data_IF_832632702304
#
_entry.id   IF_832632702304
#
_cell.length_a   1.000
_cell.length_b   1.000
_cell.length_c   1.000
_cell.angle_alpha   90.00
_cell.angle_beta   90.00
_cell.angle_gamma   90.00
#
_symmetry.space_group_name_H-M   'P 1'
#
loop_
_entity.id
_entity.type
_entity.pdbx_description
1 polymer ?
#
# COMPACT_ATOMS: atom_id res chain seq x y z
N UNK A 1 -45.22 4.67 33.25
CA UNK A 1 -44.79 3.31 32.58
C UNK A 1 -44.57 3.54 31.26
N UNK A 2 -44.53 4.14 30.02
CA UNK A 2 -44.30 3.93 29.07
C UNK A 2 -43.36 5.04 28.11
N UNK A 3 -42.09 5.36 28.96
CA UNK A 3 -41.17 6.08 28.58
C UNK A 3 -39.76 5.65 28.20
N UNK A 4 -39.63 4.29 29.15
CA UNK A 4 -38.47 3.68 28.78
C UNK A 4 -37.81 2.44 27.85
N UNK A 5 -38.99 2.75 26.85
CA UNK A 5 -38.77 1.53 25.85
C UNK A 5 -38.58 2.07 24.14
N UNK A 6 -38.09 3.77 24.13
CA UNK A 6 -38.13 4.30 23.17
C UNK A 6 -36.44 4.44 22.88
N UNK A 7 -35.64 4.74 23.85
CA UNK A 7 -34.56 4.95 23.79
C UNK A 7 -33.79 3.74 23.46
N UNK A 8 -33.63 3.13 23.63
CA UNK A 8 -33.19 1.52 23.25
C UNK A 8 -32.97 1.57 21.75
N UNK A 9 -33.84 2.01 20.94
CA UNK A 9 -33.78 1.56 19.35
C UNK A 9 -32.93 2.61 18.42
N UNK A 10 -32.36 3.57 19.03
CA UNK A 10 -31.76 4.59 18.10
C UNK A 10 -30.18 4.42 18.56
N UNK A 11 -29.90 3.27 19.85
CA UNK A 11 -28.24 2.86 19.21
C UNK A 11 -28.00 2.25 18.59
N UNK A 12 -28.65 1.61 18.31
CA UNK A 12 -28.11 -0.07 16.83
C UNK A 12 -28.16 0.49 15.43
N UNK A 13 -28.31 1.95 14.98
CA UNK A 13 -28.43 2.15 13.73
C UNK A 13 -27.12 2.67 13.73
N UNK A 14 -26.31 2.92 14.63
CA UNK A 14 -25.02 3.91 14.25
C UNK A 14 -23.98 3.20 13.93
N UNK A 15 -24.00 1.71 14.23
CA UNK A 15 -22.68 1.00 14.12
C UNK A 15 -22.74 0.37 12.58
N UNK A 16 -23.89 0.55 11.86
CA UNK A 16 -23.64 -0.12 10.50
C UNK A 16 -23.29 0.54 9.45
N UNK A 17 -22.87 1.79 10.03
CA UNK A 17 -21.98 2.86 8.29
C UNK A 17 -20.53 2.65 8.41
N UNK A 18 -19.88 2.35 9.30
CA UNK A 18 -18.51 2.37 9.35
C UNK A 18 -17.64 1.67 8.98
N UNK A 19 -18.29 0.43 7.94
CA UNK A 19 -17.72 -0.90 7.84
C UNK A 19 -16.75 -0.88 6.01
N UNK A 20 -17.79 0.02 5.41
CA UNK A 20 -17.07 0.29 3.89
C UNK A 20 -17.06 1.98 3.50
N UNK A 21 -15.83 2.34 4.06
CA UNK A 21 -15.59 3.65 4.01
C UNK A 21 -13.98 3.93 3.70
N UNK A 22 -13.24 2.67 3.71
CA UNK A 22 -12.18 2.35 2.60
C UNK A 22 -11.82 2.04 1.41
N UNK A 23 -13.00 0.92 0.98
CA UNK A 23 -12.62 0.38 -0.57
C UNK A 23 -12.88 1.68 -1.28
N UNK A 24 -12.24 2.12 -2.26
CA UNK A 24 -11.75 2.63 -3.23
C UNK A 24 -12.00 1.37 -4.52
N UNK A 25 -12.11 2.58 -5.68
CA UNK A 25 -11.98 2.28 -7.00
C UNK A 25 -11.26 3.48 -7.93
N UNK A 26 -10.43 2.54 -8.41
CA UNK A 26 -9.47 3.29 -9.47
C UNK A 26 -9.84 3.03 -10.88
N UNK A 27 -9.84 4.07 -11.85
CA UNK A 27 -10.17 3.70 -13.15
C UNK A 27 -8.77 4.00 -13.81
N UNK A 28 -8.26 2.86 -14.29
CA UNK A 28 -7.40 2.56 -15.51
C UNK A 28 -7.26 2.74 -16.76
N UNK A 29 -6.76 3.64 -17.25
CA UNK A 29 -6.46 4.11 -19.05
C UNK A 29 -5.59 3.63 -19.51
N UNK A 30 -5.30 3.25 -20.67
CA UNK A 30 -4.01 3.23 -21.72
C UNK A 30 -4.90 4.19 -22.79
N UNK A 31 -3.18 4.60 -23.26
CA UNK A 31 -3.17 4.97 -24.28
C UNK A 31 -1.62 4.98 -25.47
N UNK A 32 -2.25 4.38 -26.86
CA UNK A 32 -1.30 4.16 -27.49
C UNK A 32 0.24 5.92 -27.23
N UNK A 33 1.26 5.62 -27.40
CA UNK A 33 2.58 6.59 -27.81
C UNK A 33 2.85 6.60 -28.98
N UNK A 34 2.01 7.74 -29.90
CA UNK A 34 1.83 8.04 -31.05
C UNK A 34 2.80 9.13 -31.71
N UNK A 35 2.99 9.45 -32.67
CA UNK A 35 3.06 10.86 -33.26
C UNK A 35 1.85 11.71 -32.72
N UNK A 36 0.71 11.50 -33.36
CA UNK A 36 -0.07 11.82 -32.61
C UNK A 36 -1.35 11.36 -31.53
N UNK A 37 -1.11 12.51 -31.15
CA UNK A 37 -1.86 11.52 -29.45
C UNK A 37 -3.42 11.21 -29.68
N UNK A 38 -3.54 10.04 -29.38
CA UNK A 38 -4.75 9.34 -29.46
C UNK A 38 -5.20 9.34 -28.25
N UNK A 39 -6.81 9.35 -28.35
CA UNK A 39 -7.93 9.15 -26.75
C UNK A 39 -7.35 8.43 -26.20
N UNK A 40 -7.18 8.52 -24.17
CA UNK A 40 -7.04 7.24 -23.73
C UNK A 40 -8.64 6.53 -23.52
N UNK A 41 -8.23 5.30 -23.64
CA UNK A 41 -9.07 4.16 -24.03
C UNK A 41 -9.19 3.46 -22.50
N UNK A 42 -10.42 3.23 -22.13
CA UNK A 42 -10.33 2.01 -20.71
C UNK A 42 -9.76 1.15 -20.67
N UNK A 43 -9.23 0.71 -19.55
CA UNK A 43 -8.27 -0.94 -19.52
C UNK A 43 -8.86 -1.72 -18.47
N UNK A 44 -9.11 -1.59 -17.46
CA UNK A 44 -9.36 -1.72 -16.34
C UNK A 44 -10.08 -0.79 -15.12
N UNK A 45 -11.12 -1.18 -13.92
CA UNK A 45 -11.32 -0.48 -12.63
C UNK A 45 -10.78 -1.37 -11.59
N UNK A 46 -10.13 -0.96 -10.69
CA UNK A 46 -9.53 -1.78 -9.68
C UNK A 46 -9.92 -1.08 -8.49
N UNK A 47 -10.49 -2.34 -7.66
CA UNK A 47 -11.28 -1.93 -6.23
C UNK A 47 -10.45 -2.46 -5.56
N UNK A 48 -9.34 -1.54 -4.54
CA UNK A 48 -8.86 -1.58 -3.56
C UNK A 48 -8.74 -1.03 -1.85
N UNK A 49 -8.37 -1.55 -1.32
CA UNK A 49 -8.28 -0.93 0.58
C UNK A 49 -6.95 -0.57 0.99
N UNK A 50 -6.75 0.56 1.28
CA UNK A 50 -5.19 0.92 1.78
C UNK A 50 -5.10 0.01 2.87
N UNK A 51 -5.74 -0.41 3.82
CA UNK A 51 -5.68 -1.04 4.76
C UNK A 51 -5.47 -2.74 5.02
N UNK A 52 -6.20 -3.28 3.43
CA UNK A 52 -5.65 -4.62 3.04
C UNK A 52 -5.57 -4.55 1.37
N UNK A 53 -4.28 -3.91 1.48
CA UNK A 53 -3.50 -3.65 0.03
C UNK A 53 -3.42 -4.88 -0.95
N UNK A 54 -3.12 -6.24 -0.02
CA UNK A 54 -3.39 -7.80 -0.89
C UNK A 54 -4.97 -8.40 -1.70
N UNK A 55 -5.74 -7.29 -0.93
CA UNK A 55 -6.73 -7.82 -1.00
C UNK A 55 -7.56 -7.16 -2.69
N UNK A 56 -6.68 -6.20 -3.38
CA UNK A 56 -7.17 -5.41 -4.69
C UNK A 56 -7.68 -6.65 -5.22
N UNK A 57 -8.22 -6.07 -6.16
CA UNK A 57 -9.39 -6.83 -7.00
C UNK A 57 -9.59 -6.34 -8.34
N UNK A 58 -9.86 -6.79 -9.43
CA UNK A 58 -10.26 -6.32 -11.09
C UNK A 58 -11.46 -6.32 -10.94
N UNK A 59 -12.40 -5.42 -11.02
CA UNK A 59 -13.51 -5.04 -10.76
C UNK A 59 -14.17 -5.32 -12.72
N UNK A 60 -13.59 -4.85 -14.03
CA UNK A 60 -13.36 -4.71 -15.21
C UNK A 60 -12.32 -4.83 -15.73
N UNK A 61 -11.97 -5.25 -16.64
CA UNK A 61 -10.12 -5.26 -17.53
C UNK A 61 -11.24 -5.54 -18.89
N UNK A 62 -10.78 -4.74 -19.62
CA UNK A 62 -10.73 -4.79 -21.40
C UNK A 62 -9.36 -5.06 -22.13
N UNK A 63 -9.24 -6.00 -23.01
CA UNK A 63 -8.03 -5.83 -23.67
C UNK A 63 -7.96 -5.02 -24.42
N UNK A 64 -6.79 -4.39 -24.43
CA UNK A 64 -6.73 -2.77 -25.33
C UNK A 64 -6.79 -3.08 -26.96
N UNK A 65 -7.53 -2.82 -27.39
CA UNK A 65 -7.33 -3.01 -29.16
C UNK A 65 -6.50 -1.74 -29.63
N UNK A 66 -5.50 -1.72 -29.71
CA UNK A 66 -4.31 -0.87 -30.26
C UNK A 66 -3.52 -1.21 -31.73
N UNK A 67 -3.35 -0.15 -32.70
CA UNK A 67 -3.24 0.06 -33.53
C UNK A 67 -1.74 -1.46 -33.73
N UNK A 68 -1.77 -1.92 -35.12
CA UNK A 68 -0.64 -2.85 -35.43
C UNK A 68 0.95 -1.68 -35.30
N UNK A 69 0.71 -0.62 -35.18
CA UNK A 69 2.16 -0.37 -35.32
C UNK A 69 2.44 0.51 -34.17
N UNK A 70 1.74 0.18 -33.17
CA UNK A 70 1.69 0.32 -31.46
C UNK A 70 3.00 -0.23 -30.59
N UNK A 71 3.91 0.43 -30.38
CA UNK A 71 5.27 -0.50 -29.43
C UNK A 71 4.85 0.13 -28.30
N UNK A 72 4.67 1.11 -27.46
CA UNK A 72 4.67 1.54 -26.38
C UNK A 72 3.22 2.01 -26.20
N UNK A 73 2.82 2.07 -25.01
CA UNK A 73 1.77 2.86 -24.45
C UNK A 73 1.85 3.02 -23.38
N UNK A 74 1.28 4.80 -22.77
CA UNK A 74 0.98 5.16 -21.86
C UNK A 74 -0.44 4.99 -20.84
N UNK A 75 0.05 4.25 -19.51
CA UNK A 75 -1.55 4.22 -18.96
C UNK A 75 -1.28 4.53 -17.61
N UNK A 76 -2.08 4.93 -16.90
CA UNK A 76 -2.40 5.64 -15.43
C UNK A 76 -3.96 5.72 -15.14
N UNK A 77 -4.11 6.50 -14.28
CA UNK A 77 -5.86 7.44 -14.28
C UNK A 77 -5.71 8.30 -14.41
N UNK A 78 -7.12 8.03 -15.51
CA UNK A 78 -7.25 8.97 -16.42
C UNK A 78 -8.93 9.32 -15.68
N UNK A 79 -9.20 10.80 -16.04
CA UNK A 79 -10.87 11.53 -16.27
C UNK A 79 -11.49 11.68 -16.74
N UNK A 80 -12.25 11.27 -17.79
CA UNK A 80 -12.83 11.45 -18.76
C UNK A 80 -13.56 12.85 -19.16
N UNK A 81 -14.19 13.51 -18.16
CA UNK A 81 -14.66 14.54 -17.46
C UNK A 81 -13.58 16.01 -17.22
N UNK A 82 -12.85 15.60 -17.08
CA UNK A 82 -11.54 16.69 -17.24
C UNK A 82 -10.60 16.63 -18.43
N UNK A 83 -10.46 15.65 -18.88
CA UNK A 83 -9.85 15.21 -20.02
C UNK A 83 -8.49 15.10 -19.21
N UNK A 84 -8.16 15.25 -18.66
CA UNK A 84 -6.48 14.83 -17.80
C UNK A 84 -6.31 13.29 -17.15
N UNK A 85 -4.87 13.85 -16.66
CA UNK A 85 -4.66 12.53 -15.82
C UNK A 85 -4.14 12.86 -14.70
N UNK A 86 -4.92 11.98 -13.94
CA UNK A 86 -5.63 11.93 -12.28
C UNK A 86 -4.01 11.88 -11.34
N UNK A 87 -3.22 10.74 -12.03
CA UNK A 87 -1.94 10.46 -11.45
C UNK A 87 -0.66 10.54 -12.56
N UNK A 88 0.34 10.43 -11.90
CA UNK A 88 1.14 10.06 -12.80
C UNK A 88 1.18 8.84 -13.72
N UNK A 89 2.11 8.74 -15.06
CA UNK A 89 1.82 7.90 -15.87
C UNK A 89 3.13 7.23 -16.13
N UNK A 90 2.79 5.82 -16.47
CA UNK A 90 4.02 4.97 -17.10
C UNK A 90 3.46 4.88 -18.35
N UNK A 91 5.41 4.40 -19.19
CA UNK A 91 5.28 3.75 -20.24
C UNK A 91 5.64 2.43 -20.40
N UNK A 92 4.66 1.80 -20.87
CA UNK A 92 5.15 0.55 -20.99
C UNK A 92 5.04 -0.46 -22.59
N UNK A 93 5.36 -1.36 -22.81
CA UNK A 93 5.74 -2.27 -23.72
C UNK A 93 4.34 -2.92 -24.17
N UNK A 94 3.64 -2.64 -25.68
CA UNK A 94 2.26 -3.77 -26.27
C UNK A 94 2.49 -5.12 -25.43
N UNK A 95 3.86 -5.79 -25.69
CA UNK A 95 4.21 -6.98 -25.76
C UNK A 95 3.52 -7.58 -24.22
N UNK A 96 3.38 -6.94 -23.15
CA UNK A 96 2.90 -6.85 -22.14
C UNK A 96 1.37 -7.61 -22.03
N UNK A 97 0.80 -7.75 -23.21
CA UNK A 97 -0.68 -8.21 -23.70
C UNK A 97 -0.82 -9.52 -24.64
N UNK A 98 0.79 -9.46 -24.72
CA UNK A 98 0.56 -10.38 -25.93
C UNK A 98 0.49 -11.46 -25.40
N UNK A 99 -0.47 -13.26 -26.18
CA UNK A 99 -0.65 -13.88 -25.95
C UNK A 99 0.48 -14.59 -25.05
N UNK A 100 0.27 -15.42 -23.68
CA UNK A 100 1.31 -16.15 -23.52
C UNK A 100 2.01 -14.89 -21.94
N UNK A 101 1.31 -13.93 -21.82
CA UNK A 101 1.67 -13.65 -20.75
C UNK A 101 0.18 -12.58 -19.52
N UNK A 102 0.72 -12.93 -18.69
CA UNK A 102 -0.39 -12.66 -17.70
C UNK A 102 -0.36 -11.05 -17.41
N UNK A 103 -0.99 -9.93 -18.03
CA UNK A 103 -0.49 -8.68 -16.94
C UNK A 103 -1.31 -7.93 -15.38
N UNK A 104 -0.31 -7.66 -14.92
CA UNK A 104 0.10 -7.36 -13.39
C UNK A 104 -0.63 -5.83 -13.44
N UNK A 105 -1.36 -5.32 -13.31
CA UNK A 105 -1.72 -3.78 -12.67
C UNK A 105 -0.93 -3.58 -11.48
N UNK A 106 -0.37 -2.76 -11.07
CA UNK A 106 0.45 -2.26 -10.32
C UNK A 106 0.06 -1.09 -9.78
N UNK A 107 -1.05 -0.24 -9.47
CA UNK A 107 -1.71 0.49 -8.72
C UNK A 107 -0.71 1.10 -7.25
N UNK A 108 0.11 2.68 -7.35
CA UNK A 108 0.45 3.15 -6.28
C UNK A 108 -0.28 4.38 -5.47
N UNK A 109 -0.69 3.98 -4.51
CA UNK A 109 -1.22 5.41 -3.20
C UNK A 109 -0.68 5.65 -2.70
N UNK A 110 -0.94 6.85 -2.28
CA UNK A 110 -0.65 7.39 -0.57
C UNK A 110 -1.26 6.94 0.35
N UNK A 111 -0.95 6.95 1.68
CA UNK A 111 -1.94 6.80 2.54
C UNK A 111 -3.20 7.13 2.67
N UNK A 112 -4.05 7.87 1.71
CA UNK A 112 -4.89 8.45 2.14
C UNK A 112 -5.76 7.81 0.71
N UNK A 113 -5.29 6.83 -0.07
CA UNK A 113 -5.62 5.94 -1.18
C UNK A 113 -5.44 6.82 -2.13
N UNK A 114 -5.61 8.00 -2.35
CA UNK A 114 -4.94 9.12 -3.68
C UNK A 114 -4.08 8.34 -4.65
N UNK A 115 -4.10 7.41 -6.11
CA UNK A 115 -3.29 7.02 -6.73
C UNK A 115 -2.37 8.51 -6.86
N UNK A 116 -1.33 7.91 -7.42
CA UNK A 116 -0.47 8.56 -6.99
C UNK A 116 0.42 8.18 -8.73
N UNK A 117 0.32 6.37 -8.94
CA UNK A 117 1.23 6.21 -10.42
C UNK A 117 0.28 4.86 -10.72
N UNK A 118 0.42 4.37 -12.20
CA UNK A 118 -0.11 3.14 -12.52
C UNK A 118 0.64 2.27 -13.41
N UNK A 119 1.39 1.38 -13.48
CA UNK A 119 2.46 0.66 -14.16
C UNK A 119 1.51 -0.46 -14.70
N UNK A 120 2.25 -1.35 -15.37
CA UNK A 120 1.59 -2.95 -16.21
C UNK A 120 3.31 -3.63 -16.25
N UNK A 121 3.08 -5.01 -16.23
CA UNK A 121 3.89 -5.96 -16.01
C UNK A 121 3.38 -6.93 -16.41
N UNK A 122 3.99 -7.66 -17.20
CA UNK A 122 3.63 -8.75 -18.36
C UNK A 122 4.16 -10.11 -17.57
N UNK A 123 3.58 -10.84 -17.14
CA UNK A 123 4.18 -11.72 -16.59
C UNK A 123 3.91 -13.10 -17.36
N UNK A 124 5.34 -13.56 -17.87
CA UNK A 124 5.37 -14.68 -18.37
C UNK A 124 4.59 -16.29 -17.98
N UNK A 125 3.44 -16.65 -18.88
CA UNK A 125 2.67 -17.74 -18.35
C UNK A 125 3.54 -19.03 -18.94
N UNK A 126 3.65 -19.88 -17.34
CA UNK A 126 4.58 -20.99 -17.85
C UNK A 126 3.67 -22.17 -17.61
N UNK A 127 3.82 -23.08 -18.68
CA UNK A 127 2.62 -24.20 -18.90
C UNK A 127 2.63 -24.91 -17.68
N UNK A 128 3.43 -25.04 -16.91
CA UNK A 128 3.35 -26.06 -15.97
C UNK A 128 2.84 -25.50 -14.55
N UNK A 129 2.01 -24.31 -14.24
CA UNK A 129 1.73 -23.43 -13.20
C UNK A 129 0.39 -23.41 -13.25
N UNK A 130 -0.63 -24.20 -12.22
CA UNK A 130 -2.06 -23.99 -12.29
C UNK A 130 -2.32 -22.88 -11.76
N UNK A 131 -2.39 -21.85 -12.45
CA UNK A 131 -2.69 -20.26 -11.80
C UNK A 131 -3.95 -20.03 -12.31
N UNK A 132 -4.03 -19.00 -12.19
CA UNK A 132 -5.18 -18.03 -12.88
C UNK A 132 -4.91 -17.17 -13.94
N UNK A 133 -4.80 -17.29 -14.92
CA UNK A 133 -3.90 -16.61 -15.84
C UNK A 133 -4.33 -15.20 -16.60
N UNK A 134 -5.69 -14.84 -15.83
CA UNK A 134 -6.51 -13.10 -15.93
C UNK A 134 -5.63 -12.30 -15.54
N UNK A 135 -5.66 -11.45 -15.63
CA UNK A 135 -5.05 -9.47 -15.21
C UNK A 135 -4.93 -9.72 -13.72
N UNK A 136 -3.80 -9.93 -13.48
CA UNK A 136 -3.36 -8.99 -12.21
C UNK A 136 -3.65 -8.14 -11.24
N UNK A 137 -3.90 -7.53 -10.24
CA UNK A 137 -3.68 -6.60 -9.27
C UNK A 137 -2.89 -6.34 -8.61
N UNK A 138 -2.06 -5.62 -8.64
CA UNK A 138 -1.17 -5.48 -7.06
C UNK A 138 -0.97 -3.66 -6.53
N UNK A 139 -1.87 -3.32 -5.10
CA UNK A 139 -1.56 -2.21 -4.70
C UNK A 139 -0.47 -2.05 -4.06
N UNK A 140 0.29 -1.09 -3.85
CA UNK A 140 1.55 -0.86 -2.92
C UNK A 140 1.07 0.82 -2.24
N UNK A 141 0.93 0.51 -1.12
CA UNK A 141 0.51 1.84 -0.24
C UNK A 141 1.75 2.67 -0.02
N UNK A 142 2.29 3.57 -0.69
CA UNK A 142 3.61 4.58 -0.06
C UNK A 142 2.98 4.85 1.22
N UNK A 143 4.53 4.95 2.17
CA UNK A 143 4.32 5.32 3.29
C UNK A 143 6.17 6.82 3.06
N UNK A 144 6.04 7.68 4.29
CA UNK A 144 6.74 8.67 4.05
C UNK A 144 8.29 7.70 4.60
N UNK A 145 8.91 8.25 3.44
CA UNK A 145 10.43 7.44 4.28
C UNK A 145 11.10 8.30 5.52
N UNK A 146 12.10 7.52 6.28
CA UNK A 146 12.74 7.79 7.46
C UNK A 146 13.12 9.47 6.62
N UNK A 147 12.96 10.54 7.71
CA UNK A 147 13.63 11.49 6.97
C UNK A 147 15.31 11.91 7.73
N UNK A 148 16.24 12.14 7.08
CA UNK A 148 17.31 11.92 7.47
C UNK A 148 17.58 13.46 8.76
N UNK A 149 18.74 12.86 9.88
CA UNK A 149 18.98 13.81 10.71
C UNK A 149 19.56 14.90 10.57
N UNK A 150 19.21 15.76 9.92
CA UNK A 150 19.87 17.03 9.15
C UNK A 150 20.69 18.22 10.52
N UNK A 151 20.08 18.13 11.56
CA UNK A 151 20.66 18.79 12.56
C UNK A 151 21.56 18.70 13.68
N UNK A 152 22.04 17.21 13.40
CA UNK A 152 22.30 15.55 14.00
C UNK A 152 24.61 16.34 13.75
N UNK A 153 25.07 16.89 14.33
CA UNK A 153 26.53 17.22 14.16
C UNK A 153 27.54 15.69 14.06
N UNK A 154 27.75 15.03 13.21
CA UNK A 154 28.31 13.81 12.77
C UNK A 154 29.89 14.16 13.73
N UNK A 155 29.81 13.81 14.65
CA UNK A 155 30.59 13.23 15.36
C UNK A 155 31.81 12.01 15.07
N UNK A 156 33.30 12.16 14.23
CA UNK A 156 33.80 11.08 13.76
C UNK A 156 34.57 11.59 14.81
N UNK A 157 35.03 9.86 15.01
CA UNK A 157 36.15 9.56 15.81
C UNK A 157 37.48 10.11 15.21
N UNK A 158 39.02 10.39 16.19
CA UNK A 158 39.68 10.54 15.37
C UNK A 158 40.50 10.41 14.21
N UNK A 159 39.77 8.60 14.12
CA UNK A 159 39.75 7.87 13.11
C UNK A 159 39.40 8.36 11.77
N UNK A 160 38.40 9.29 11.71
CA UNK A 160 37.71 9.71 10.53
C UNK A 160 36.22 8.55 10.47
N UNK A 161 36.44 7.58 11.35
CA UNK A 161 34.91 6.51 11.27
C UNK A 161 33.54 7.44 12.44
N UNK A 162 32.29 7.39 11.70
CA UNK A 162 30.88 7.30 12.54
C UNK A 162 31.28 6.89 13.76
N UNK A 163 31.26 7.67 15.19
CA UNK A 163 30.76 7.09 16.38
C UNK A 163 29.35 6.97 16.13
N UNK A 164 28.97 5.50 15.74
CA UNK A 164 27.59 5.63 16.24
C UNK A 164 27.64 5.21 17.73
N UNK A 165 26.19 6.21 18.26
CA UNK A 165 26.15 5.91 19.44
C UNK A 165 26.06 4.52 20.12
N UNK A 166 26.83 3.43 21.06
CA UNK A 166 26.23 2.43 21.34
C UNK A 166 24.98 2.61 22.50
N UNK A 167 23.73 1.80 21.73
CA UNK A 167 22.53 1.69 22.04
C UNK A 167 23.04 1.18 23.21
N UNK A 168 22.85 1.55 25.03
CA UNK A 168 22.77 1.39 25.91
C UNK A 168 22.06 -0.45 25.68
N UNK A 169 22.87 -1.42 26.32
CA UNK A 169 22.49 -2.56 26.58
C UNK A 169 20.96 -2.31 27.44
N UNK A 170 19.99 -3.46 27.46
CA UNK A 170 18.81 -3.07 27.75
C UNK A 170 18.50 -4.03 29.36
N UNK A 171 20.22 -4.09 29.55
CA UNK A 171 20.67 -4.45 31.06
C UNK A 171 21.28 -3.13 31.61
N UNK A 172 21.68 -2.66 31.04
CA UNK A 172 22.51 -1.17 31.52
C UNK A 172 20.82 -0.49 31.29
N UNK A 173 20.28 -0.53 30.60
CA UNK A 173 19.00 0.81 31.06
C UNK A 173 18.22 0.45 32.15
N UNK A 174 17.84 -1.21 32.40
CA UNK A 174 17.12 -1.25 33.24
C UNK A 174 17.41 -2.15 34.43
N UNK A 175 18.79 -2.16 35.48
CA UNK A 175 19.70 -2.65 35.71
C UNK A 175 18.77 -2.09 37.44
N UNK A 176 18.14 -1.14 37.38
CA UNK A 176 17.86 -0.27 38.62
C UNK A 176 16.83 -1.20 38.73
N UNK A 177 16.06 -1.94 37.98
CA UNK A 177 14.54 -2.45 38.34
C UNK A 177 14.87 -3.70 38.74
N UNK A 178 16.11 -4.22 38.30
CA UNK A 178 16.78 -5.72 38.67
C UNK A 178 16.93 -5.54 40.26
N UNK A 179 17.44 -4.94 40.22
CA UNK A 179 17.82 -4.11 42.24
C UNK A 179 16.76 -4.13 43.02
N UNK A 180 15.71 -3.72 42.23
CA UNK A 180 14.50 -3.17 43.26
C UNK A 180 13.49 -4.72 42.91
N UNK A 181 13.73 -5.52 42.46
CA UNK A 181 13.26 -6.87 42.17
C UNK A 181 13.87 -7.70 43.77
N UNK A 182 15.15 -7.84 43.28
CA UNK A 182 16.31 -8.49 44.31
C UNK A 182 15.62 -7.95 45.63
N UNK A 183 16.03 -6.43 45.91
CA UNK A 183 15.32 -5.88 46.92
C UNK A 183 14.08 -6.18 47.53
N UNK A 184 13.20 -6.19 46.93
CA UNK A 184 12.08 -6.75 47.27
C UNK A 184 12.05 -8.14 47.67
N UNK A 185 12.41 -8.82 46.97
CA UNK A 185 12.60 -10.62 47.23
C UNK A 185 13.39 -10.85 48.83
N UNK A 186 14.39 -10.19 49.06
CA UNK A 186 15.04 -10.25 50.02
C UNK A 186 14.05 -9.37 50.93
N UNK A 187 13.47 -8.33 51.56
CA UNK A 187 12.95 -7.79 52.22
C UNK A 187 11.44 -8.59 52.50
N UNK A 188 10.72 -9.20 51.31
CA UNK A 188 9.82 -9.74 51.45
C UNK A 188 9.67 -10.96 51.53
N UNK A 189 11.22 -11.82 52.03
CA UNK A 189 11.32 -13.23 52.67
C UNK A 189 11.15 -13.73 53.46
N UNK A 190 10.38 -12.84 54.62
CA UNK A 190 10.25 -13.01 56.45
C UNK A 190 8.80 -12.90 56.64
N UNK A 191 8.38 -14.36 56.57
CA UNK A 191 7.25 -14.39 57.68
C UNK A 191 6.09 -15.32 56.82
N UNK A 192 6.63 -16.93 57.44
CA UNK A 192 5.76 -17.74 57.58
C UNK A 192 6.38 -18.90 58.31
N UNK A 193 6.21 -18.60 59.67
CA UNK A 193 6.60 -19.58 60.38
C UNK A 193 5.55 -19.75 61.57
N UNK A 194 4.48 -20.72 61.30
CA UNK A 194 3.33 -21.24 61.97
C UNK A 194 2.25 -21.46 61.53
#
# INVERSE_FOLDING_TARGET
MKLATILSGLAGLALAGLANASERTAPIYIQAVTASPATPIPLAELQFDTLAPSEAQILTYEAPDLPDETKLVRVGVYDPASKQWTSSTSVASVDNFDKGYSPTLILSVDQSGVPISVAIHGVRIDAGQTRDFGPQAMVLVTAAGKQPDLNKPVVLSPEGKQVVPEEKSMLQKYWWVIALIVMMSVLGGGDEKK
#
